data_IF_716996894304
#
_entry.id   IF_716996894304
#
_cell.length_a   1.000
_cell.length_b   1.000
_cell.length_c   1.000
_cell.angle_alpha   90.00
_cell.angle_beta   90.00
_cell.angle_gamma   90.00
#
_symmetry.space_group_name_H-M   'P 1'
#
loop_
_entity.id
_entity.type
_entity.pdbx_description
1 polymer ?
#
# COMPACT_ATOMS: atom_id res chain seq x y z
N UNK A 1 -20.55 -45.91 45.60
CA UNK A 1 -21.75 -46.43 46.13
C UNK A 1 -20.71 -45.51 47.63
N UNK A 2 -21.36 -44.79 48.70
CA UNK A 2 -20.83 -44.37 50.13
C UNK A 2 -19.61 -43.47 50.12
N UNK A 3 -20.43 -42.23 50.84
CA UNK A 3 -19.99 -41.27 50.95
C UNK A 3 -19.52 -41.01 52.81
N UNK A 4 -18.56 -40.28 52.91
CA UNK A 4 -18.06 -40.08 54.32
C UNK A 4 -16.93 -39.04 54.33
N UNK A 5 -17.28 -37.91 54.55
CA UNK A 5 -17.50 -36.85 55.82
C UNK A 5 -16.60 -37.00 56.28
N UNK A 6 -15.65 -35.58 56.89
CA UNK A 6 -14.85 -35.02 58.04
C UNK A 6 -14.10 -33.73 57.35
N UNK A 7 -13.46 -32.82 58.04
CA UNK A 7 -14.47 -32.06 58.75
C UNK A 7 -13.67 -30.84 58.95
N UNK A 8 -14.13 -29.78 59.16
CA UNK A 8 -13.57 -28.27 59.78
C UNK A 8 -13.16 -28.50 60.85
N UNK A 9 -11.52 -27.90 60.84
CA UNK A 9 -10.35 -27.32 61.94
C UNK A 9 -9.91 -25.89 61.49
N UNK A 10 -10.85 -24.54 61.96
CA UNK A 10 -10.19 -23.35 61.39
C UNK A 10 -8.93 -23.21 62.42
N UNK A 11 -7.83 -22.89 62.38
CA UNK A 11 -6.87 -22.81 62.85
C UNK A 11 -6.08 -21.50 62.50
N UNK A 12 -6.85 -20.51 63.41
CA UNK A 12 -6.02 -18.62 64.17
C UNK A 12 -4.63 -19.06 63.79
N UNK A 13 -4.25 -18.35 62.67
CA UNK A 13 -2.69 -18.00 62.82
C UNK A 13 -2.34 -16.00 63.37
N UNK A 14 -1.41 -16.12 64.07
CA UNK A 14 -1.66 -14.74 64.86
C UNK A 14 -0.83 -13.83 63.70
N UNK A 15 -1.20 -12.41 64.31
CA UNK A 15 -0.83 -10.65 63.41
C UNK A 15 1.05 -10.71 64.04
N UNK A 16 1.65 -11.10 62.95
CA UNK A 16 3.27 -10.32 63.37
C UNK A 16 3.57 -9.47 63.11
N UNK A 17 3.43 -8.48 63.68
CA UNK A 17 3.71 -7.19 63.16
C UNK A 17 5.75 -7.33 62.53
N UNK A 18 6.09 -7.15 61.51
CA UNK A 18 6.96 -6.78 60.36
C UNK A 18 7.02 -5.40 60.50
N UNK A 19 8.47 -5.26 61.14
CA UNK A 19 8.97 -3.64 60.65
C UNK A 19 9.53 -3.34 59.29
N UNK A 20 9.05 -1.89 59.01
CA UNK A 20 9.28 -1.04 57.77
C UNK A 20 10.34 -0.77 58.06
N UNK A 21 11.24 -1.31 56.54
CA UNK A 21 12.38 -0.46 56.15
C UNK A 21 12.40 1.07 55.54
N UNK A 22 13.06 1.76 56.12
CA UNK A 22 13.42 3.43 55.50
C UNK A 22 13.40 3.34 54.27
N UNK A 23 12.49 4.56 54.25
CA UNK A 23 12.50 4.97 52.67
C UNK A 23 13.94 5.37 51.83
N UNK A 24 14.32 4.69 50.91
CA UNK A 24 14.87 5.12 50.31
C UNK A 24 14.79 6.25 49.29
N UNK A 25 15.28 6.98 48.82
CA UNK A 25 15.47 8.21 47.54
C UNK A 25 15.44 7.66 46.57
N UNK A 26 14.67 7.32 45.31
CA UNK A 26 14.38 6.80 44.10
C UNK A 26 14.35 8.33 43.56
N UNK A 27 15.53 8.95 42.76
CA UNK A 27 15.46 10.04 42.02
C UNK A 27 15.24 9.53 40.72
N UNK A 28 13.85 10.29 40.31
CA UNK A 28 14.29 10.68 38.30
C UNK A 28 14.51 9.67 37.41
N UNK A 29 13.42 8.93 37.22
CA UNK A 29 13.20 9.04 35.69
C UNK A 29 11.33 7.42 35.35
N UNK A 30 10.40 7.84 35.16
CA UNK A 30 9.55 7.24 34.73
C UNK A 30 8.98 8.83 33.70
N UNK A 31 9.91 8.51 32.26
CA UNK A 31 8.96 8.96 31.27
C UNK A 31 8.15 8.10 30.69
N UNK A 32 6.64 8.36 31.08
CA UNK A 32 5.44 7.50 30.53
C UNK A 32 5.72 7.30 28.98
N UNK A 33 5.90 6.28 28.67
CA UNK A 33 5.34 5.92 27.51
C UNK A 33 3.87 5.99 27.26
N UNK A 34 3.89 7.08 26.50
CA UNK A 34 2.50 7.41 25.53
C UNK A 34 2.67 6.64 24.46
N UNK A 35 1.86 5.94 24.35
CA UNK A 35 1.54 4.92 22.67
C UNK A 35 1.07 5.86 22.32
N UNK A 36 1.66 6.58 21.27
CA UNK A 36 1.26 7.87 20.46
C UNK A 36 -0.39 6.98 19.90
N UNK A 37 -1.78 6.65 20.04
CA UNK A 37 -2.97 6.57 19.57
C UNK A 37 -2.63 7.23 18.31
N UNK A 38 -2.74 6.21 16.89
CA UNK A 38 -2.75 7.05 15.73
C UNK A 38 -3.69 8.53 15.69
N UNK A 39 -3.18 9.41 15.11
CA UNK A 39 -4.46 10.74 15.42
C UNK A 39 -5.35 10.09 14.84
N UNK A 40 -6.81 10.63 15.11
CA UNK A 40 -7.51 10.09 14.76
C UNK A 40 -8.13 10.60 13.10
N UNK A 41 -8.38 9.86 12.29
CA UNK A 41 -8.75 10.26 11.15
C UNK A 41 -9.27 11.72 10.51
N UNK A 42 -8.28 13.11 9.87
CA UNK A 42 -9.12 13.88 9.38
C UNK A 42 -10.45 13.59 9.30
N UNK A 43 -11.35 14.73 9.19
CA UNK A 43 -12.47 14.99 8.96
C UNK A 43 -12.58 15.11 7.13
N UNK A 44 -13.59 13.78 6.89
CA UNK A 44 -13.37 13.69 5.31
C UNK A 44 -14.16 14.92 4.48
N UNK A 45 -12.66 15.42 4.09
CA UNK A 45 -12.56 17.23 3.15
C UNK A 45 -13.57 16.58 2.08
N UNK A 46 -14.78 17.13 2.19
CA UNK A 46 -15.85 16.94 0.80
C UNK A 46 -14.88 17.70 -0.63
N UNK A 47 -14.97 16.81 -1.45
CA UNK A 47 -13.95 16.69 -2.67
C UNK A 47 -14.17 18.46 -3.19
N UNK A 48 -13.23 19.20 -4.22
CA UNK A 48 -13.56 20.67 -4.27
C UNK A 48 -14.64 20.32 -5.24
N UNK A 49 -14.90 19.37 -6.09
CA UNK A 49 -16.06 19.04 -7.53
C UNK A 49 -16.94 19.16 -7.01
N UNK A 50 -17.93 19.87 -7.61
CA UNK A 50 -19.43 20.28 -7.31
C UNK A 50 -20.30 18.55 -7.11
N UNK A 51 -19.66 18.19 -8.37
CA UNK A 51 -20.83 16.96 -8.81
C UNK A 51 -19.92 15.65 -7.74
N UNK A 52 -18.87 15.55 -8.17
CA UNK A 52 -18.16 14.48 -6.82
C UNK A 52 -18.55 14.66 -5.52
N UNK A 53 -19.08 16.16 -5.37
CA UNK A 53 -19.22 16.43 -3.51
C UNK A 53 -20.84 16.08 -3.57
N UNK A 54 -21.43 15.92 -4.66
CA UNK A 54 -23.01 15.84 -4.90
C UNK A 54 -22.95 14.34 -4.96
N UNK A 55 -21.75 13.62 -5.16
CA UNK A 55 -21.95 12.18 -5.65
C UNK A 55 -21.75 11.62 -3.79
N UNK A 56 -20.59 12.25 -3.24
CA UNK A 56 -20.01 12.01 -2.17
C UNK A 56 -21.38 11.78 -0.58
N UNK A 57 -21.96 13.10 -0.71
CA UNK A 57 -23.63 13.39 -0.12
C UNK A 57 -24.12 12.32 -0.38
N UNK A 58 -24.78 11.88 -1.85
CA UNK A 58 -25.17 11.00 -1.93
C UNK A 58 -25.30 9.41 -1.32
N UNK A 59 -24.03 9.21 -1.55
CA UNK A 59 -23.26 7.79 -0.99
C UNK A 59 -23.24 7.59 0.46
N UNK A 60 -23.11 8.86 1.19
CA UNK A 60 -23.15 8.87 2.39
C UNK A 60 -24.72 8.78 2.93
N UNK A 61 -25.57 9.67 2.13
CA UNK A 61 -27.02 9.35 2.49
C UNK A 61 -27.65 7.83 2.17
N UNK A 62 -27.15 7.33 1.59
CA UNK A 62 -27.32 5.96 1.72
C UNK A 62 -26.82 5.05 3.03
N UNK A 63 -26.22 5.38 3.91
CA UNK A 63 -25.62 4.67 5.25
C UNK A 63 -23.98 4.22 4.60
N UNK A 64 -22.95 4.46 3.91
CA UNK A 64 -22.07 3.82 3.10
C UNK A 64 -20.92 5.15 4.33
N UNK A 65 -19.95 4.33 4.89
CA UNK A 65 -19.44 4.91 5.76
C UNK A 65 -18.07 5.84 4.94
N UNK A 66 -17.24 6.93 5.49
CA UNK A 66 -17.20 7.90 4.88
C UNK A 66 -15.40 7.41 4.05
N UNK A 67 -15.05 6.59 4.60
CA UNK A 67 -13.59 5.77 4.05
C UNK A 67 -14.34 5.07 2.87
N UNK A 68 -15.13 4.40 3.02
CA UNK A 68 -15.79 3.37 1.43
C UNK A 68 -16.43 4.32 0.28
N UNK A 69 -16.77 5.37 0.69
CA UNK A 69 -17.34 6.35 -0.29
C UNK A 69 -16.44 6.84 -0.80
N UNK A 70 -14.98 7.26 0.04
CA UNK A 70 -13.87 8.00 -0.65
C UNK A 70 -13.34 6.93 -1.65
N UNK A 71 -12.94 5.61 -0.65
CA UNK A 71 -12.25 4.88 -2.07
C UNK A 71 -13.38 4.48 -3.64
N UNK A 72 -14.76 4.61 -3.32
CA UNK A 72 -15.62 4.43 -4.45
C UNK A 72 -15.42 4.90 -5.09
N UNK A 73 -15.34 6.75 -4.72
CA UNK A 73 -15.25 8.25 -5.61
C UNK A 73 -13.61 8.01 -6.31
N UNK A 74 -12.80 7.19 -5.65
CA UNK A 74 -11.23 7.41 -6.19
C UNK A 74 -11.31 6.27 -7.44
N UNK A 75 -11.84 5.42 -6.98
CA UNK A 75 -11.62 3.59 -7.69
C UNK A 75 -12.85 4.57 -9.64
N UNK A 76 -13.58 5.02 -9.12
CA UNK A 76 -14.15 5.75 -10.48
C UNK A 76 -13.46 7.27 -11.08
N UNK A 77 -12.84 7.30 -10.71
CA UNK A 77 -12.11 9.01 -11.18
C UNK A 77 -10.55 8.41 -11.75
N UNK A 78 -10.04 6.66 -11.61
CA UNK A 78 -8.99 6.18 -12.66
C UNK A 78 -9.98 5.99 -13.74
N UNK A 79 -11.08 5.79 -13.79
CA UNK A 79 -11.77 5.53 -15.09
C UNK A 79 -11.69 6.60 -16.13
N UNK A 80 -10.84 7.80 -15.77
CA UNK A 80 -11.19 9.54 -16.34
C UNK A 80 -12.48 10.01 -16.23
N UNK A 81 -13.29 9.69 -15.66
CA UNK A 81 -14.57 10.64 -16.05
C UNK A 81 -14.79 11.68 -14.94
N UNK A 82 -15.50 12.88 -16.19
CA UNK A 82 -15.35 14.10 -15.88
C UNK A 82 -16.35 14.02 -14.67
N UNK A 83 -16.11 14.87 -13.53
CA UNK A 83 -17.31 15.38 -12.17
C UNK A 83 -18.55 15.13 -12.59
N UNK A 84 -19.34 15.27 -14.00
CA UNK A 84 -20.78 15.09 -14.37
C UNK A 84 -20.71 13.55 -14.66
N UNK A 85 -19.94 13.43 -15.70
CA UNK A 85 -19.83 12.16 -15.92
C UNK A 85 -20.27 10.96 -14.91
N UNK A 86 -19.24 11.27 -13.56
CA UNK A 86 -19.25 10.41 -12.13
C UNK A 86 -20.04 10.06 -11.52
N UNK A 87 -21.01 11.84 -11.30
CA UNK A 87 -21.83 11.48 -10.81
C UNK A 87 -22.83 11.03 -11.47
N UNK A 88 -22.96 10.69 -12.50
CA UNK A 88 -23.94 10.19 -13.75
C UNK A 88 -23.62 8.88 -13.29
N UNK A 89 -22.39 8.51 -13.43
CA UNK A 89 -22.15 6.93 -13.38
C UNK A 89 -22.75 6.35 -11.72
N UNK A 90 -22.49 7.22 -10.64
CA UNK A 90 -22.88 7.10 -9.24
C UNK A 90 -24.38 6.79 -9.53
N UNK A 91 -25.10 7.33 -9.82
CA UNK A 91 -26.21 7.63 -10.36
C UNK A 91 -27.00 6.44 -10.90
N UNK A 92 -26.25 6.02 -12.14
CA UNK A 92 -26.08 4.46 -12.89
C UNK A 92 -26.31 3.33 -11.85
N UNK A 93 -25.35 3.15 -11.21
CA UNK A 93 -25.09 2.16 -9.96
C UNK A 93 -26.09 2.33 -9.05
N UNK A 94 -26.58 3.28 -8.59
CA UNK A 94 -27.45 3.30 -7.54
C UNK A 94 -29.00 2.66 -8.24
N UNK A 95 -29.11 2.43 -9.42
CA UNK A 95 -30.24 2.28 -10.40
C UNK A 95 -31.53 3.52 -10.20
N UNK A 96 -32.46 3.04 -10.71
CA UNK A 96 -33.46 3.60 -10.95
C UNK A 96 -35.13 2.71 -10.20
N UNK A 97 -35.30 3.59 -9.02
CA UNK A 97 -36.17 2.99 -8.02
C UNK A 97 -37.61 2.17 -8.82
N UNK A 98 -37.80 3.00 -9.99
CA UNK A 98 -38.76 2.38 -11.00
C UNK A 98 -38.56 1.31 -11.49
N UNK A 99 -37.51 0.43 -11.62
CA UNK A 99 -36.61 -0.49 -12.24
C UNK A 99 -36.09 -1.53 -11.44
N UNK A 100 -36.42 -1.18 -10.78
CA UNK A 100 -35.22 -2.02 -9.06
C UNK A 100 -33.77 -1.64 -9.42
N UNK A 101 -33.41 -1.79 -8.16
CA UNK A 101 -31.35 -1.84 -8.46
C UNK A 101 -31.21 -3.00 -8.95
N UNK A 102 -30.22 -3.07 -9.61
CA UNK A 102 -29.24 -4.15 -10.43
C UNK A 102 -28.65 -4.92 -9.27
N UNK A 103 -28.12 -4.43 -7.80
CA UNK A 103 -27.04 -4.83 -7.30
C UNK A 103 -25.65 -3.96 -7.54
N UNK A 104 -25.25 -3.28 -8.50
CA UNK A 104 -24.13 -3.05 -8.97
C UNK A 104 -23.57 -2.08 -7.96
N UNK A 105 -24.15 -1.01 -7.04
CA UNK A 105 -23.85 0.22 -6.14
C UNK A 105 -23.11 -0.92 -5.11
N UNK A 106 -24.03 -1.74 -4.31
CA UNK A 106 -23.76 -2.93 -3.62
C UNK A 106 -22.87 -3.98 -4.32
N UNK A 107 -22.55 -4.38 -5.10
CA UNK A 107 -21.70 -5.20 -5.35
C UNK A 107 -19.97 -4.36 -5.44
N UNK A 108 -20.34 -3.07 -6.14
CA UNK A 108 -18.71 -2.17 -5.99
C UNK A 108 -18.57 -1.55 -4.42
N UNK A 109 -19.62 -1.40 -3.92
CA UNK A 109 -19.08 -1.26 -2.40
C UNK A 109 -18.53 -2.38 -1.70
N UNK A 110 -19.02 -4.21 -1.57
CA UNK A 110 -18.55 -4.86 -1.33
C UNK A 110 -17.08 -5.17 -1.50
N UNK A 111 -16.48 -4.83 -3.17
CA UNK A 111 -15.15 -5.29 -3.73
C UNK A 111 -14.95 -3.97 -2.66
N UNK A 112 -14.74 -2.85 -2.92
CA UNK A 112 -13.59 -2.16 -2.13
C UNK A 112 -13.94 -2.39 -1.10
N UNK A 113 -14.82 -2.98 -0.09
CA UNK A 113 -14.63 -3.25 1.29
C UNK A 113 -13.79 -3.99 1.77
N UNK A 114 -13.80 -4.80 0.45
CA UNK A 114 -12.67 -6.37 0.56
C UNK A 114 -11.15 -5.67 0.65
N UNK A 115 -11.37 -4.42 -0.43
CA UNK A 115 -9.87 -3.85 -0.54
C UNK A 115 -9.26 -3.50 0.38
N UNK A 116 -10.34 -2.62 1.33
CA UNK A 116 -9.71 -1.82 2.55
C UNK A 116 -9.22 -2.50 3.40
N UNK A 117 -10.20 -3.66 3.42
CA UNK A 117 -10.07 -4.94 4.92
C UNK A 117 -8.66 -5.88 4.48
N UNK A 118 -8.05 -5.74 3.11
CA UNK A 118 -6.85 -6.39 2.75
C UNK A 118 -5.94 -5.61 2.59
N UNK A 119 -6.55 -4.14 3.14
CA UNK A 119 -5.20 -3.37 2.95
C UNK A 119 -5.23 -2.65 4.78
N UNK A 120 -6.01 -3.29 5.98
CA UNK A 120 -6.19 -2.34 7.32
C UNK A 120 -4.95 -3.51 7.86
N UNK A 121 -4.29 -2.97 8.23
CA UNK A 121 -3.12 -2.91 9.30
C UNK A 121 -1.53 -2.87 8.28
N UNK A 122 -2.00 -2.83 6.95
CA UNK A 122 -0.32 -3.01 6.07
C UNK A 122 0.58 -1.81 6.40
N UNK A 123 1.39 -1.79 6.60
CA UNK A 123 2.11 -0.47 6.54
C UNK A 123 2.42 0.02 5.45
N UNK A 124 2.66 1.34 5.37
CA UNK A 124 2.41 2.26 4.02
C UNK A 124 4.34 2.35 3.76
N UNK A 125 4.83 2.16 2.35
CA UNK A 125 6.06 2.05 1.91
C UNK A 125 5.92 3.23 1.36
N UNK A 126 7.17 4.41 1.71
CA UNK A 126 7.30 4.94 -0.11
C UNK A 126 8.62 5.16 -0.76
N UNK A 127 8.86 4.79 -1.48
CA UNK A 127 10.32 4.72 -2.28
C UNK A 127 10.28 5.71 -3.55
N UNK A 128 11.47 5.74 -3.86
CA UNK A 128 11.81 7.02 -4.32
C UNK A 128 12.12 6.64 -6.38
N UNK A 129 11.52 6.76 -7.30
CA UNK A 129 11.90 6.27 -8.58
C UNK A 129 12.99 7.66 -9.55
N UNK A 130 14.08 7.01 -9.89
CA UNK A 130 14.75 7.85 -10.54
C UNK A 130 14.61 7.29 -12.00
N UNK A 131 14.11 8.27 -12.83
CA UNK A 131 13.47 8.29 -14.27
C UNK A 131 14.96 8.06 -15.08
N UNK A 132 14.65 7.34 -16.64
CA UNK A 132 16.40 7.36 -17.32
C UNK A 132 16.90 8.26 -17.30
N UNK A 133 16.62 9.66 -17.19
CA UNK A 133 17.38 11.17 -17.49
C UNK A 133 18.14 11.41 -16.07
N UNK A 134 17.81 11.00 -14.88
CA UNK A 134 18.13 11.30 -13.40
C UNK A 134 20.14 10.67 -13.92
N UNK A 135 21.10 11.81 -12.91
CA UNK A 135 22.33 11.72 -13.35
C UNK A 135 22.28 11.51 -11.61
N UNK A 136 23.62 10.25 -11.09
CA UNK A 136 23.64 10.21 -9.62
C UNK A 136 22.94 9.47 -9.34
N UNK A 137 23.13 8.99 -8.09
CA UNK A 137 22.00 8.95 -7.27
C UNK A 137 21.52 9.63 -5.69
N UNK A 138 22.10 10.83 -5.92
CA UNK A 138 21.68 11.99 -5.03
C UNK A 138 20.19 12.34 -5.20
N UNK A 139 19.58 12.56 -4.12
CA UNK A 139 17.99 12.54 -4.02
C UNK A 139 17.90 14.45 -3.69
N UNK A 140 18.15 15.26 -4.77
CA UNK A 140 17.41 16.72 -4.74
C UNK A 140 15.70 16.22 -4.95
N UNK A 141 15.12 16.40 -3.98
CA UNK A 141 13.61 16.65 -4.13
C UNK A 141 13.32 17.56 -5.26
N UNK A 142 13.51 18.54 -5.74
CA UNK A 142 13.12 19.77 -6.60
C UNK A 142 14.09 19.07 -7.95
N UNK A 143 14.51 18.34 -8.14
CA UNK A 143 15.17 17.66 -9.65
C UNK A 143 13.58 16.76 -9.88
N UNK A 144 12.75 17.39 -11.21
CA UNK A 144 11.77 16.62 -11.76
C UNK A 144 12.09 15.18 -12.77
N UNK A 145 13.47 14.54 -12.21
CA UNK A 145 13.72 13.13 -12.61
C UNK A 145 13.87 12.32 -12.14
N UNK A 146 13.01 12.93 -10.38
CA UNK A 146 12.79 11.82 -9.45
C UNK A 146 11.43 12.38 -9.24
N UNK A 147 11.06 11.10 -8.65
CA UNK A 147 9.73 11.36 -7.96
C UNK A 147 9.51 9.88 -6.74
N UNK A 148 8.69 10.34 -6.21
CA UNK A 148 8.24 9.26 -4.96
C UNK A 148 6.64 8.77 -5.21
N UNK A 149 7.16 7.73 -4.41
CA UNK A 149 5.75 6.53 -4.89
C UNK A 149 5.19 6.10 -3.40
N UNK A 150 3.84 6.15 -2.61
CA UNK A 150 3.54 5.83 -1.66
C UNK A 150 2.97 4.27 -2.21
N UNK A 151 3.34 3.16 -1.87
CA UNK A 151 2.49 1.99 -1.71
C UNK A 151 2.24 0.82 -0.74
N UNK A 152 1.82 -0.32 -0.46
CA UNK A 152 1.63 -0.47 1.28
C UNK A 152 2.46 -2.19 0.99
N UNK A 153 2.97 -2.08 1.85
CA UNK A 153 3.85 -3.50 2.36
C UNK A 153 2.92 -4.85 1.62
N UNK A 154 3.69 -5.66 1.07
CA UNK A 154 3.82 -7.05 0.21
C UNK A 154 3.52 -6.71 -1.16
N UNK A 155 3.28 -5.56 -1.55
CA UNK A 155 2.98 -5.04 -2.89
C UNK A 155 4.47 -5.07 -3.67
N UNK A 156 4.30 -5.89 -4.67
CA UNK A 156 5.27 -5.78 -5.73
C UNK A 156 5.66 -4.16 -6.29
N UNK A 157 6.92 -4.09 -7.42
CA UNK A 157 7.11 -2.64 -7.59
C UNK A 157 6.46 -2.96 -8.94
N UNK A 158 6.38 -3.83 -9.49
CA UNK A 158 5.22 -4.11 -10.72
C UNK A 158 3.84 -3.97 -10.18
N UNK A 159 3.48 -4.37 -8.99
CA UNK A 159 2.15 -4.26 -8.90
C UNK A 159 1.37 -2.56 -8.47
N UNK A 160 2.75 -2.09 -7.64
CA UNK A 160 2.36 -0.65 -7.58
C UNK A 160 2.36 0.13 -9.08
N UNK A 161 3.06 -0.20 -10.05
CA UNK A 161 3.00 0.35 -10.82
C UNK A 161 1.98 -0.34 -12.35
N UNK A 162 1.30 -1.28 -12.25
CA UNK A 162 0.17 -1.78 -12.75
C UNK A 162 -0.87 -1.33 -12.04
N UNK A 163 -1.12 -1.59 -10.52
CA UNK A 163 -2.25 -1.59 -9.64
C UNK A 163 -2.41 -0.43 -8.84
N UNK A 164 -1.16 0.39 -8.46
CA UNK A 164 -1.27 1.61 -7.47
C UNK A 164 -1.86 2.68 -8.11
N UNK A 165 -2.84 2.76 -9.27
CA UNK A 165 -3.56 3.72 -9.13
C UNK A 165 -4.04 4.66 -7.78
N UNK A 166 -4.40 3.93 -6.76
CA UNK A 166 -4.99 5.01 -5.37
C UNK A 166 -3.41 5.36 -4.65
N UNK A 167 -2.15 4.95 -4.93
CA UNK A 167 -0.77 5.18 -4.73
C UNK A 167 -0.64 6.38 -4.89
N UNK A 168 -1.16 7.31 -5.28
CA UNK A 168 -0.67 8.76 -5.39
C UNK A 168 -0.14 8.81 -6.73
N UNK A 169 0.04 10.45 -7.41
CA UNK A 169 0.74 10.65 -8.71
C UNK A 169 1.67 9.86 -8.58
N UNK A 170 2.82 9.18 -8.36
CA UNK A 170 4.04 8.53 -8.88
C UNK A 170 3.89 7.61 -9.04
N UNK A 171 3.33 6.90 -8.36
CA UNK A 171 2.66 5.22 -9.11
C UNK A 171 2.00 5.56 -10.44
N UNK A 172 1.29 6.61 -10.98
CA UNK A 172 0.81 6.35 -12.21
C UNK A 172 2.34 7.08 -13.11
N UNK A 173 3.22 8.10 -12.79
CA UNK A 173 4.15 8.18 -13.42
C UNK A 173 5.10 6.58 -13.50
N UNK A 174 5.35 5.98 -12.80
CA UNK A 174 5.47 5.01 -12.33
C UNK A 174 5.08 3.60 -14.15
N UNK A 175 4.18 3.96 -13.76
CA UNK A 175 3.03 3.00 -14.82
C UNK A 175 3.31 3.43 -15.96
N UNK A 176 3.48 4.73 -16.46
CA UNK A 176 4.36 4.82 -17.94
C UNK A 176 5.80 4.97 -18.14
N UNK A 177 6.96 4.22 -17.28
CA UNK A 177 7.70 3.83 -17.15
C UNK A 177 8.09 2.21 -17.16
N UNK A 178 7.05 1.45 -16.54
CA UNK A 178 7.19 -0.01 -16.40
C UNK A 178 6.09 -0.69 -17.48
N UNK A 179 6.59 -1.45 -18.36
CA UNK A 179 5.76 -2.13 -19.17
C UNK A 179 5.00 -3.02 -18.65
N UNK A 180 5.85 -4.07 -17.53
CA UNK A 180 5.25 -4.84 -17.04
C UNK A 180 4.44 -5.86 -17.61
N UNK A 181 4.51 -6.43 -19.15
CA UNK A 181 3.94 -7.24 -19.66
C UNK A 181 3.48 -8.51 -19.54
N UNK A 182 4.65 -9.52 -18.91
CA UNK A 182 4.02 -10.46 -18.28
C UNK A 182 3.14 -10.65 -16.64
N UNK A 183 3.14 -9.48 -16.74
CA UNK A 183 2.32 -9.51 -15.35
C UNK A 183 2.98 -9.88 -13.93
N UNK A 184 4.01 -10.06 -14.00
CA UNK A 184 4.55 -10.59 -12.58
C UNK A 184 5.16 -11.93 -12.62
N UNK A 185 4.89 -13.09 -13.89
CA UNK A 185 5.00 -13.99 -13.89
C UNK A 185 6.07 -14.28 -14.07
N UNK A 186 7.39 -13.32 -13.93
CA UNK A 186 8.61 -14.08 -14.34
C UNK A 186 8.86 -14.53 -15.55
N UNK A 187 7.77 -13.77 -16.89
CA UNK A 187 8.19 -14.59 -18.15
C UNK A 187 8.64 -13.52 -19.03
N UNK A 188 9.05 -12.44 -18.71
CA UNK A 188 10.13 -11.14 -19.39
C UNK A 188 10.49 -10.24 -18.43
N UNK A 189 11.75 -9.21 -19.23
CA UNK A 189 12.45 -8.34 -18.35
C UNK A 189 12.00 -6.93 -18.22
N UNK A 190 10.85 -7.05 -18.48
CA UNK A 190 10.21 -5.57 -19.16
C UNK A 190 9.68 -4.63 -17.73
N UNK A 191 10.10 -5.40 -16.71
CA UNK A 191 9.50 -4.43 -15.17
C UNK A 191 11.07 -4.57 -14.90
N UNK A 192 12.47 -4.56 -15.38
CA UNK A 192 13.53 -4.50 -15.23
C UNK A 192 13.92 -2.63 -14.51
N UNK A 193 14.57 -3.10 -13.13
CA UNK A 193 14.63 -1.37 -12.40
C UNK A 193 16.47 -1.81 -12.19
N UNK A 194 17.10 -0.70 -11.64
CA UNK A 194 18.37 -0.74 -11.02
C UNK A 194 17.88 -0.44 -9.60
N UNK A 195 18.17 -0.87 -8.51
CA UNK A 195 18.23 -0.56 -7.31
C UNK A 195 20.08 0.52 -7.06
N UNK A 196 19.55 0.86 -5.84
CA UNK A 196 20.66 2.16 -5.69
C UNK A 196 21.11 1.19 -4.57
N UNK A 197 22.94 1.44 -4.92
CA UNK A 197 24.31 -0.02 -4.43
C UNK A 197 23.41 0.21 -2.64
N UNK A 198 23.32 1.05 -1.69
CA UNK A 198 22.92 0.97 -0.57
C UNK A 198 21.95 0.43 0.30
N UNK A 199 20.90 0.09 -1.19
CA UNK A 199 20.03 -0.32 -0.54
C UNK A 199 19.90 -1.90 -0.93
N UNK A 200 20.66 -2.65 -2.12
CA UNK A 200 20.86 -3.76 -2.64
C UNK A 200 21.06 -5.12 -1.87
N UNK A 201 21.36 -4.97 -0.75
CA UNK A 201 21.38 -5.43 0.50
C UNK A 201 20.74 -5.73 1.08
N UNK A 202 19.27 -4.82 1.07
CA UNK A 202 18.36 -5.11 1.78
C UNK A 202 16.92 -5.38 1.06
N UNK A 203 17.49 -5.46 -0.25
CA UNK A 203 16.48 -5.82 -1.57
C UNK A 203 16.82 -7.22 -1.89
N UNK A 204 18.10 -7.83 -1.34
CA UNK A 204 18.61 -8.97 -1.59
C UNK A 204 19.12 -9.08 -2.93
N UNK A 205 19.94 -10.37 -3.33
CA UNK A 205 19.97 -10.43 -4.90
C UNK A 205 19.25 -11.36 -5.75
N UNK A 206 18.97 -11.07 -7.04
CA UNK A 206 18.37 -12.31 -7.60
C UNK A 206 18.62 -13.49 -7.78
N UNK A 207 17.63 -14.45 -7.43
CA UNK A 207 17.60 -15.87 -7.70
C UNK A 207 18.09 -16.05 -9.05
N UNK A 208 18.00 -17.67 -9.15
CA UNK A 208 19.16 -18.41 -10.65
C UNK A 208 17.63 -17.53 -11.89
N UNK A 209 16.38 -18.09 -11.58
CA UNK A 209 15.65 -17.76 -12.33
C UNK A 209 15.50 -16.44 -13.07
N UNK A 210 15.52 -15.76 -11.93
CA UNK A 210 15.50 -14.17 -12.18
C UNK A 210 16.62 -13.09 -13.03
N UNK A 211 17.67 -13.78 -12.64
CA UNK A 211 19.42 -13.88 -13.13
C UNK A 211 19.03 -14.28 -14.67
N UNK A 212 18.51 -15.04 -15.13
CA UNK A 212 18.83 -15.66 -16.42
C UNK A 212 17.54 -14.40 -17.43
N UNK A 213 16.74 -14.70 -16.15
CA UNK A 213 15.26 -13.16 -16.54
C UNK A 213 16.50 -11.78 -17.30
N UNK A 214 17.30 -11.73 -16.55
CA UNK A 214 17.74 -10.25 -16.03
C UNK A 214 19.37 -10.11 -17.16
N UNK A 215 19.41 -11.40 -17.75
CA UNK A 215 20.09 -11.17 -18.97
C UNK A 215 19.88 -10.71 -20.44
N UNK A 216 18.77 -11.16 -20.18
CA UNK A 216 17.63 -10.57 -21.54
C UNK A 216 17.25 -9.17 -21.49
N UNK A 217 17.44 -8.17 -19.96
CA UNK A 217 17.15 -6.99 -19.96
C UNK A 217 18.12 -6.00 -20.42
N UNK A 218 17.68 -4.98 -20.41
CA UNK A 218 18.17 -3.72 -20.77
C UNK A 218 19.37 -2.92 -20.49
N UNK A 219 20.66 -3.35 -20.90
CA UNK A 219 21.75 -2.60 -20.06
C UNK A 219 21.74 -3.17 -18.29
N UNK A 220 21.51 -4.42 -18.53
CA UNK A 220 21.70 -4.94 -16.89
C UNK A 220 23.10 -4.33 -16.14
N UNK A 221 22.91 -4.24 -14.43
CA UNK A 221 23.91 -4.16 -13.83
C UNK A 221 24.16 -4.95 -12.90
N UNK A 222 24.91 -5.28 -11.76
CA UNK A 222 25.29 -5.91 -10.48
C UNK A 222 24.11 -5.26 -9.64
N UNK A 223 23.06 -4.49 -9.79
CA UNK A 223 22.47 -4.37 -8.76
C UNK A 223 20.28 -3.99 -9.30
N UNK A 224 20.74 -4.86 -10.42
CA UNK A 224 19.61 -4.92 -11.51
C UNK A 224 18.63 -6.12 -10.50
N UNK A 225 17.54 -5.81 -11.17
CA UNK A 225 16.79 -6.43 -10.15
C UNK A 225 15.31 -6.43 -11.65
N UNK A 226 14.40 -7.13 -11.30
CA UNK A 226 13.12 -7.68 -11.81
C UNK A 226 12.08 -6.95 -10.99
N UNK A 227 11.09 -5.58 -11.06
CA UNK A 227 10.56 -5.48 -10.34
C UNK A 227 9.03 -5.92 -9.83
N UNK A 228 8.54 -6.86 -10.19
CA UNK A 228 8.14 -7.92 -10.15
C UNK A 228 8.17 -9.01 -9.00
N UNK A 229 9.56 -8.85 -8.29
CA UNK A 229 10.04 -10.00 -7.62
C UNK A 229 10.56 -9.27 -6.69
N UNK A 230 10.95 -7.57 -6.61
CA UNK A 230 10.80 -6.53 -5.82
C UNK A 230 9.57 -6.54 -4.52
N UNK A 231 9.36 -7.24 -3.49
CA UNK A 231 8.57 -7.42 -3.04
C UNK A 231 8.45 -5.81 -1.75
N UNK A 232 7.79 -5.03 -1.56
CA UNK A 232 7.94 -3.70 -0.75
C UNK A 232 7.52 -4.81 0.78
N UNK A 233 8.87 -4.59 1.75
CA UNK A 233 8.64 -4.54 3.55
C UNK A 233 8.91 -2.99 4.27
N UNK A 234 8.31 -3.40 5.37
CA UNK A 234 8.39 -1.88 6.31
C UNK A 234 9.80 -1.59 6.16
N UNK A 235 11.13 -2.54 6.00
CA UNK A 235 12.34 -1.89 6.25
C UNK A 235 12.71 -1.19 4.73
N UNK A 236 12.05 -1.10 4.02
CA UNK A 236 12.44 -0.45 2.54
C UNK A 236 11.54 0.54 2.46
N UNK A 237 11.24 1.19 3.58
CA UNK A 237 10.53 2.78 3.55
C UNK A 237 11.64 3.82 3.18
N UNK A 238 11.73 4.69 2.13
CA UNK A 238 12.99 5.91 1.25
C UNK A 238 13.78 4.54 0.33
N UNK A 239 13.58 3.42 -0.15
CA UNK A 239 14.07 2.28 -1.60
C UNK A 239 14.13 3.68 -2.58
N UNK A 240 15.65 3.23 -3.04
CA UNK A 240 16.04 4.29 -3.92
C UNK A 240 16.04 3.47 -5.29
N UNK A 241 15.44 3.31 -6.10
CA UNK A 241 15.24 2.76 -7.32
C UNK A 241 15.62 3.44 -8.77
N UNK A 242 16.20 3.01 -9.71
CA UNK A 242 16.20 3.54 -10.99
C UNK A 242 15.25 2.80 -12.35
N UNK A 243 14.67 3.58 -13.14
CA UNK A 243 14.03 2.97 -14.21
C UNK A 243 15.28 2.78 -15.50
N UNK A 244 15.69 1.70 -16.24
CA UNK A 244 16.10 1.79 -17.48
C UNK A 244 16.26 2.16 -18.28
N UNK A 245 16.63 2.88 -19.24
CA UNK A 245 16.18 3.55 -20.49
C UNK A 245 15.44 2.76 -21.71
N UNK A 246 15.16 1.69 -21.60
CA UNK A 246 14.24 0.78 -22.33
C UNK A 246 14.17 -0.43 -21.85
N UNK A 247 12.97 -1.27 -22.51
CA UNK A 247 12.87 -2.38 -21.87
C UNK A 247 13.35 -3.46 -23.00
N UNK A 248 13.24 -4.59 -23.01
CA UNK A 248 13.54 -5.55 -24.00
C UNK A 248 12.13 -6.25 -23.86
N UNK A 249 11.33 -5.73 -25.23
CA UNK A 249 9.79 -6.49 -25.31
C UNK A 249 10.38 -8.10 -26.31
N UNK A 250 9.54 -8.75 -26.16
CA UNK A 250 9.85 -10.18 -26.80
C UNK A 250 9.22 -9.83 -28.28
N UNK A 251 8.13 -8.88 -28.32
CA UNK A 251 7.23 -8.93 -29.14
C UNK A 251 7.38 -7.77 -30.46
N UNK A 252 8.74 -6.48 -30.03
CA UNK A 252 9.24 -5.60 -30.55
C UNK A 252 9.83 -6.31 -31.79
N UNK A 253 10.65 -6.98 -31.71
CA UNK A 253 11.62 -7.59 -32.78
C UNK A 253 10.73 -8.95 -33.54
N UNK A 254 9.26 -8.86 -33.70
CA UNK A 254 8.86 -10.06 -34.44
C UNK A 254 8.79 -9.12 -35.57
N UNK A 255 9.93 -9.23 -37.05
CA UNK A 255 9.50 -8.61 -38.03
C UNK A 255 8.62 -9.27 -39.10
N UNK A 256 7.61 -8.48 -38.88
CA UNK A 256 6.19 -8.35 -39.86
C UNK A 256 6.67 -8.77 -41.27
N UNK A 257 6.51 -9.33 -42.00
CA UNK A 257 7.25 -9.12 -43.97
C UNK A 257 5.57 -8.31 -44.05
N UNK A 258 6.41 -7.22 -44.60
CA UNK A 258 5.59 -6.19 -45.51
C UNK A 258 4.12 -6.95 -46.61
#
# INVERSE_FOLDING_TARGET
MALRALGLCVRRAACARVPLPAAATVGRALAASFSATPAPPAPPQLPADKHEAKAYVLLVALGHRGAVVDAVLAALRDSRLSGEALLGAVRGLIGRPEVGHDGGLDALVASVEQQLAAEEGRARVRFRVLTPRARGWDVDERDPSRFEVEAFEGMSIADVARHGAGAGPGARVLSELLECACSGVMACSTCHVVVAPEWFARVGEPDEDERDMLDLAFEPTSTSRLGCQVVLRAELDGLVLRVPRGANNMMDNIPFPD
#
